data_IF_044909459397
#
_entry.id   IF_044909459397
#
_cell.length_a   1.000
_cell.length_b   1.000
_cell.length_c   1.000
_cell.angle_alpha   90.00
_cell.angle_beta   90.00
_cell.angle_gamma   90.00
#
_symmetry.space_group_name_H-M   'P 1'
#
loop_
_entity.id
_entity.type
_entity.pdbx_description
1 polymer ?
#
# COMPACT_ATOMS: atom_id res chain seq x y z
N UNK A 1 -15.11 -0.32 -0.18
CA UNK A 1 -13.82 -0.09 0.15
C UNK A 1 -13.59 -1.08 1.37
N UNK A 2 -14.53 -0.87 2.72
CA UNK A 2 -13.74 -1.74 3.70
C UNK A 2 -14.06 -3.24 3.61
N UNK A 3 -15.41 -4.16 3.23
CA UNK A 3 -15.37 -5.45 2.90
C UNK A 3 -14.37 -5.80 2.03
N UNK A 4 -13.73 -5.12 1.24
CA UNK A 4 -12.53 -5.42 0.14
C UNK A 4 -11.20 -5.47 1.06
N UNK A 5 -11.36 -4.71 2.03
CA UNK A 5 -9.70 -4.44 2.93
C UNK A 5 -9.93 -5.38 3.69
N UNK A 6 -11.04 -5.90 4.29
CA UNK A 6 -11.16 -6.91 5.08
C UNK A 6 -10.86 -8.49 4.53
N UNK A 7 -11.45 -8.50 3.87
CA UNK A 7 -11.81 -9.84 2.87
C UNK A 7 -10.43 -10.03 1.74
N UNK A 8 -9.68 -9.01 1.82
CA UNK A 8 -8.76 -9.33 0.41
C UNK A 8 -7.08 -9.31 1.10
N UNK A 9 -7.23 -8.26 2.08
CA UNK A 9 -5.65 -7.78 2.87
C UNK A 9 -5.33 -8.42 3.58
N UNK A 10 -3.76 -8.66 3.61
CA UNK A 10 -2.73 -8.68 5.33
C UNK A 10 -2.60 -7.54 5.68
N UNK A 11 -2.74 -8.19 6.99
CA UNK A 11 -2.11 -6.46 7.87
C UNK A 11 -0.52 -5.98 8.05
N UNK A 12 0.12 -7.51 7.28
CA UNK A 12 1.42 -7.60 7.48
C UNK A 12 1.78 -7.61 6.28
N UNK A 13 3.11 -7.32 5.43
CA UNK A 13 3.51 -7.35 4.21
C UNK A 13 3.96 -8.79 4.35
N UNK A 14 3.90 -9.42 3.28
CA UNK A 14 4.30 -11.31 2.48
C UNK A 14 5.63 -11.53 2.78
N UNK A 15 6.38 -9.74 2.55
CA UNK A 15 8.06 -10.09 2.32
C UNK A 15 8.65 -8.80 3.18
N UNK A 16 9.62 -8.46 3.91
CA UNK A 16 10.39 -7.42 4.35
C UNK A 16 9.88 -6.23 3.83
N UNK A 17 9.10 -4.94 4.54
CA UNK A 17 9.16 -4.38 4.25
C UNK A 17 9.16 -2.88 5.24
N UNK A 18 9.59 -2.00 4.63
CA UNK A 18 9.53 -0.77 5.78
C UNK A 18 8.41 0.09 6.37
N UNK A 19 7.22 -0.21 5.29
CA UNK A 19 5.82 0.55 5.33
C UNK A 19 5.57 -0.71 6.66
N UNK A 20 4.11 0.04 7.37
CA UNK A 20 3.20 -0.66 7.59
C UNK A 20 1.80 -0.30 7.68
N UNK A 21 0.77 -1.17 8.68
CA UNK A 21 -0.69 -0.74 8.20
C UNK A 21 -0.55 0.70 8.99
N UNK A 22 -1.55 1.82 8.13
CA UNK A 22 -1.49 2.97 8.56
C UNK A 22 -0.66 4.06 8.55
N UNK A 23 0.85 3.54 8.11
CA UNK A 23 1.11 4.26 7.27
C UNK A 23 1.12 5.64 6.89
N UNK A 24 1.10 7.11 6.87
CA UNK A 24 0.34 8.02 5.96
C UNK A 24 1.86 8.52 4.92
N UNK A 25 1.48 8.03 3.11
CA UNK A 25 2.77 8.21 2.18
C UNK A 25 2.09 9.05 1.13
N UNK A 26 3.07 9.69 0.38
CA UNK A 26 3.45 10.01 -0.89
C UNK A 26 3.51 8.96 -1.84
N UNK A 27 2.47 8.54 -2.62
CA UNK A 27 2.93 7.76 -3.74
C UNK A 27 2.92 8.72 -5.03
N UNK A 28 3.80 7.82 -6.01
CA UNK A 28 4.06 8.31 -7.15
C UNK A 28 3.33 7.38 -8.40
N UNK A 29 2.29 8.38 -8.78
CA UNK A 29 1.69 7.10 -9.65
C UNK A 29 2.22 6.87 -11.19
N UNK A 30 1.67 6.10 -11.63
CA UNK A 30 1.95 5.77 -13.43
C UNK A 30 2.25 6.53 -14.45
N UNK A 31 1.92 7.91 -14.18
CA UNK A 31 2.25 9.10 -15.13
C UNK A 31 3.15 9.91 -14.54
N UNK A 32 3.54 9.83 -13.34
CA UNK A 32 4.45 10.52 -12.80
C UNK A 32 4.14 11.20 -11.96
N UNK A 33 3.31 11.56 -11.22
CA UNK A 33 2.62 12.38 -10.46
C UNK A 33 2.54 11.86 -9.20
N UNK A 34 3.18 13.04 -8.58
CA UNK A 34 3.03 12.60 -6.91
C UNK A 34 1.94 12.93 -6.29
N UNK A 35 0.96 11.76 -5.56
CA UNK A 35 -0.60 12.02 -4.43
C UNK A 35 0.34 11.90 -3.03
N UNK A 36 0.03 13.09 -2.31
CA UNK A 36 0.44 13.05 -0.99
C UNK A 36 -0.79 12.60 -0.37
N UNK A 37 -0.53 12.32 0.91
CA UNK A 37 -1.97 12.03 2.26
C UNK A 37 -2.32 11.10 2.15
N UNK A 38 -1.76 10.04 1.34
CA UNK A 38 -2.26 8.40 1.16
C UNK A 38 -1.95 7.39 2.72
N UNK A 39 -3.14 6.71 3.26
CA UNK A 39 -2.64 5.82 3.99
C UNK A 39 -2.64 4.38 3.58
N UNK A 40 -1.66 3.40 4.11
CA UNK A 40 -1.71 2.36 3.64
C UNK A 40 -3.04 1.13 4.57
N UNK A 41 -3.78 0.66 3.42
CA UNK A 41 -4.95 -0.03 3.98
C UNK A 41 -4.48 -1.33 4.31
N UNK A 42 -3.38 -1.85 4.65
CA UNK A 42 -2.67 -3.23 3.69
C UNK A 42 -2.08 -3.77 2.60
N UNK A 43 -1.83 -5.05 2.99
CA UNK A 43 -1.15 -5.43 2.11
C UNK A 43 -1.60 -7.04 1.07
N UNK A 44 -0.88 -7.41 0.00
CA UNK A 44 -1.40 -8.49 -0.87
C UNK A 44 -1.02 -9.47 0.76
N UNK A 45 -1.87 -10.45 0.42
CA UNK A 45 -1.75 -11.95 1.12
C UNK A 45 -0.59 -12.80 0.28
N UNK A 46 -0.30 -13.15 -0.76
CA UNK A 46 0.22 -13.34 -1.50
C UNK A 46 0.71 -12.88 -2.69
N UNK A 47 2.01 -13.11 -3.09
CA UNK A 47 2.63 -12.08 -4.28
C UNK A 47 2.13 -13.02 -5.78
N UNK A 48 1.58 -12.41 -6.77
CA UNK A 48 1.44 -12.81 -8.05
C UNK A 48 2.62 -12.92 -8.30
N UNK A 49 3.46 -13.90 -8.99
CA UNK A 49 4.76 -13.92 -9.87
C UNK A 49 4.33 -13.51 -10.72
N UNK A 50 3.02 -13.59 -11.61
CA UNK A 50 2.87 -13.60 -13.09
C UNK A 50 2.20 -11.72 -13.13
N UNK A 51 1.53 -11.17 -12.35
CA UNK A 51 0.90 -9.75 -12.24
C UNK A 51 1.56 -9.00 -10.81
N UNK A 52 2.60 -8.51 -11.46
CA UNK A 52 2.80 -7.19 -11.10
C UNK A 52 3.60 -7.63 -9.22
N UNK A 53 4.45 -8.49 -9.43
CA UNK A 53 5.08 -8.94 -8.35
C UNK A 53 5.70 -8.04 -7.38
N UNK A 54 5.85 -6.82 -7.40
CA UNK A 54 6.69 -5.62 -6.65
C UNK A 54 5.00 -5.42 -5.83
N UNK A 55 4.16 -5.27 -6.93
CA UNK A 55 2.95 -4.45 -6.20
C UNK A 55 2.42 -5.18 -5.09
N UNK A 56 2.71 -4.72 -3.60
CA UNK A 56 2.13 -4.86 -2.57
C UNK A 56 1.37 -4.60 -1.63
N UNK A 57 1.64 -3.47 -2.06
CA UNK A 57 1.01 -2.48 -0.87
C UNK A 57 -0.48 -1.91 -1.13
N UNK A 58 -1.56 -1.85 -0.28
CA UNK A 58 -2.60 -1.11 -1.31
C UNK A 58 -3.07 0.28 -0.28
N UNK A 59 -3.88 1.46 -0.89
CA UNK A 59 -3.91 2.37 -0.44
C UNK A 59 -5.14 3.10 -0.70
N UNK A 60 -5.50 3.91 0.18
CA UNK A 60 -7.21 4.74 0.41
C UNK A 60 -7.27 5.71 -0.44
N UNK A 61 -6.99 5.67 -2.16
CA UNK A 61 -7.13 5.96 -2.83
C UNK A 61 -7.85 5.65 -3.97
N UNK A 62 -8.31 6.18 -4.89
CA UNK A 62 -9.45 6.01 -6.18
C UNK A 62 -9.52 4.46 -6.95
N UNK A 63 -8.31 3.96 -6.67
CA UNK A 63 -8.27 2.39 -6.93
C UNK A 63 -7.50 1.71 -5.97
N UNK A 64 -7.90 1.79 -4.90
CA UNK A 64 -7.53 0.91 -3.90
C UNK A 64 -7.68 -0.39 -3.78
N UNK A 65 -8.34 -0.78 -5.03
CA UNK A 65 -8.02 -2.38 -5.49
C UNK A 65 -6.73 -2.67 -6.21
N UNK A 66 -5.66 -1.83 -6.24
CA UNK A 66 -4.60 -2.13 -7.39
C UNK A 66 -3.48 -1.39 -6.34
N UNK A 67 -2.97 -2.71 -5.91
CA UNK A 67 -1.82 -2.61 -4.95
C UNK A 67 -0.34 -1.52 -5.94
N UNK A 68 0.45 -1.08 -4.92
CA UNK A 68 1.53 0.00 -5.70
C UNK A 68 2.77 -0.91 -5.16
N UNK A 69 4.14 -0.34 -5.44
CA UNK A 69 5.33 -0.97 -4.81
C UNK A 69 6.33 -0.44 -4.17
N UNK A 70 6.07 -0.75 -3.23
CA UNK A 70 6.91 0.21 -1.91
C UNK A 70 7.94 0.96 -2.54
N UNK A 71 8.51 1.37 -4.01
CA UNK A 71 9.73 2.05 -4.58
C UNK A 71 8.72 3.09 -4.97
N UNK A 72 7.54 2.80 -5.13
CA UNK A 72 6.72 4.32 -5.40
C UNK A 72 6.25 5.07 -4.53
N UNK A 73 6.47 4.96 -3.03
CA UNK A 73 6.13 5.48 -2.25
C UNK A 73 7.21 6.14 -0.88
N UNK A 74 6.73 6.90 -1.01
CA UNK A 74 7.75 8.36 0.73
C UNK A 74 6.81 8.17 1.32
N UNK A 75 7.25 7.95 3.08
CA UNK A 75 6.90 8.04 3.87
C UNK A 75 6.40 9.54 4.36
N UNK A 76 5.49 9.71 4.70
CA UNK A 76 4.78 11.15 5.52
C UNK A 76 5.04 10.56 6.92
N UNK A 77 4.23 10.07 7.13
CA UNK A 77 4.25 9.80 8.57
C UNK A 77 3.82 8.79 9.22
N UNK A 78 3.82 8.26 10.57
CA UNK A 78 3.75 6.89 10.96
C UNK A 78 2.88 7.64 12.01
N UNK A 79 1.84 7.15 12.37
CA UNK A 79 0.95 7.06 13.76
C UNK A 79 1.29 6.40 14.78
N UNK A 80 2.31 6.46 15.43
CA UNK A 80 2.25 5.32 16.66
C UNK A 80 2.03 5.91 17.64
N UNK A 81 0.61 5.52 17.95
CA UNK A 81 -0.69 5.87 19.05
C UNK A 81 0.59 4.71 20.11
N UNK A 82 1.31 5.53 20.92
CA UNK A 82 1.76 5.03 22.43
C UNK A 82 0.76 4.84 23.20
#
# INVERSE_FOLDING_TARGET
MQRFVEEKMAKVAPVPCDFILGDTVTVTNGYGIEIQGKKILGFVREIDPEFRPEAIIYLDWDCYWFPVSPDELKLEGRDITI
#
